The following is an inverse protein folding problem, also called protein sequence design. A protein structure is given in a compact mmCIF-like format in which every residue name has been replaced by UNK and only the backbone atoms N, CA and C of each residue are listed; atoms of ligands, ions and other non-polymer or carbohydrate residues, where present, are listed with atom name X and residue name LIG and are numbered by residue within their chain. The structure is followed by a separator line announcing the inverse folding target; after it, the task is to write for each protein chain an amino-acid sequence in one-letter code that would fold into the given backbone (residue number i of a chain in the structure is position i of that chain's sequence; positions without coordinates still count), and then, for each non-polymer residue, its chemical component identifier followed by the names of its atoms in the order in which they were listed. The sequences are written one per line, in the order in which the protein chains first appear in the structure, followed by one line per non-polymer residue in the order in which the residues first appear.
data_IF_303195152854
#
_entry.id   IF_303195152854
#
_cell.length_a   1.000
_cell.length_b   1.000
_cell.length_c   1.000
_cell.angle_alpha   90.00
_cell.angle_beta   90.00
_cell.angle_gamma   90.00
#
_symmetry.space_group_name_H-M   'P 1'
#
loop_
_entity.id
_entity.type
_entity.pdbx_description
1 polymer ?
#
# COMPACT_ATOMS: atom_id res chain seq x y z
N UNK A 1 -11.97 11.34 17.41
CA UNK A 1 -10.34 10.55 16.92
C UNK A 1 -9.76 10.17 17.20
N UNK A 2 -10.55 8.63 16.86
CA UNK A 2 -9.86 7.63 17.26
C UNK A 2 -9.00 7.04 16.27
N UNK A 3 -8.79 7.26 15.36
CA UNK A 3 -7.64 6.73 13.70
C UNK A 3 -6.38 7.60 14.16
N UNK A 4 -6.43 8.60 14.58
CA UNK A 4 -5.27 9.53 15.08
C UNK A 4 -4.89 9.34 16.15
N UNK A 5 -5.56 9.03 17.27
CA UNK A 5 -4.75 8.49 18.51
C UNK A 5 -4.26 7.24 18.34
N UNK A 6 -4.52 6.24 17.14
CA UNK A 6 -4.44 4.53 16.90
C UNK A 6 -2.88 4.84 16.28
N UNK A 7 -3.11 5.87 15.31
CA UNK A 7 -1.95 6.42 14.46
C UNK A 7 -0.94 6.65 15.29
N UNK A 8 -0.89 7.59 15.92
CA UNK A 8 0.14 7.81 16.97
C UNK A 8 0.89 7.03 17.49
N UNK A 9 -0.06 6.46 18.43
CA UNK A 9 0.42 5.03 18.99
C UNK A 9 1.46 4.07 18.46
N UNK A 10 0.61 3.78 17.52
CA UNK A 10 2.12 2.97 16.71
C UNK A 10 2.97 3.24 16.13
N UNK A 11 3.01 4.71 15.51
CA UNK A 11 3.80 5.63 15.02
C UNK A 11 5.12 5.90 16.22
N UNK A 12 3.95 6.07 17.52
CA UNK A 12 5.42 6.58 18.76
C UNK A 12 5.89 5.08 18.63
N UNK A 13 5.12 4.27 19.19
CA UNK A 13 5.60 2.43 19.83
C UNK A 13 6.71 2.27 18.72
N UNK A 14 6.81 2.04 17.17
CA UNK A 14 7.70 1.72 16.48
C UNK A 14 9.14 2.69 16.33
N UNK A 15 8.98 3.71 16.32
CA UNK A 15 9.92 4.77 16.42
C UNK A 15 10.75 4.49 17.82
N UNK A 16 10.35 4.14 19.04
CA UNK A 16 10.74 4.33 19.98
C UNK A 16 12.05 2.77 20.23
N UNK A 17 11.09 1.80 19.54
CA UNK A 17 11.50 0.41 19.91
C UNK A 17 12.41 0.33 18.08
N UNK A 18 12.53 1.22 17.26
CA UNK A 18 13.70 0.91 15.75
C UNK A 18 14.73 1.72 16.64
N UNK A 19 14.33 3.00 17.38
CA UNK A 19 15.69 3.91 17.58
C UNK A 19 16.50 2.94 19.15
N UNK A 20 15.88 2.65 19.57
CA UNK A 20 16.02 1.81 20.59
C UNK A 20 17.11 0.65 20.20
N UNK A 21 16.74 -0.05 19.16
CA UNK A 21 17.29 -1.30 19.10
C UNK A 21 18.59 -1.03 18.15
N UNK A 22 18.73 0.51 17.16
CA UNK A 22 19.30 0.62 16.21
C UNK A 22 20.12 1.65 16.84
N UNK A 23 20.52 2.06 18.33
CA UNK A 23 21.13 3.12 18.68
C UNK A 23 20.96 4.71 18.46
N UNK A 24 19.60 4.57 17.37
CA UNK A 24 19.97 6.09 16.74
C UNK A 24 19.20 7.24 17.68
N UNK A 25 19.23 8.31 17.21
CA UNK A 25 18.46 9.19 18.01
C UNK A 25 17.81 10.26 16.69
N UNK A 26 16.54 10.85 17.27
CA UNK A 26 15.54 11.81 16.07
C UNK A 26 14.70 11.12 15.91
N UNK A 27 14.05 11.48 15.16
CA UNK A 27 12.68 11.27 13.98
C UNK A 27 12.67 10.12 13.11
N UNK A 28 11.88 8.94 13.24
CA UNK A 28 11.84 8.15 12.22
C UNK A 28 11.01 8.26 10.78
N UNK A 29 9.83 9.54 11.49
CA UNK A 29 8.79 9.51 10.24
C UNK A 29 9.17 11.03 9.82
N UNK A 30 8.88 10.82 8.34
CA UNK A 30 8.59 12.48 8.08
C UNK A 30 7.17 12.69 7.79
N UNK A 31 7.06 14.00 8.59
CA UNK A 31 5.66 14.78 8.90
C UNK A 31 4.53 13.76 9.32
N UNK A 32 3.23 14.33 9.75
CA UNK A 32 2.32 13.99 10.28
C UNK A 32 1.25 12.26 9.11
N UNK A 33 1.01 11.51 9.54
CA UNK A 33 0.04 10.72 8.64
C UNK A 33 -1.11 11.34 7.99
N UNK A 34 -1.36 10.94 6.52
CA UNK A 34 -2.77 11.90 5.94
C UNK A 34 -3.68 10.20 6.20
N UNK A 35 -5.24 11.42 5.90
CA UNK A 35 -5.96 10.36 5.57
C UNK A 35 -6.60 10.88 4.55
N UNK A 36 -7.81 9.79 3.92
CA UNK A 36 -8.62 9.92 3.00
C UNK A 36 -9.55 9.14 3.31
N UNK A 37 -11.28 9.85 3.40
CA UNK A 37 -12.19 9.40 3.36
C UNK A 37 -12.64 8.39 2.69
N UNK A 38 -13.07 7.22 2.14
CA UNK A 38 -12.89 6.42 0.91
C UNK A 38 -14.55 6.69 0.58
N UNK A 39 -15.11 7.28 -0.11
CA UNK A 39 -16.57 7.69 -0.39
C UNK A 39 -17.47 5.89 -1.05
N UNK A 40 -16.68 5.49 -1.93
CA UNK A 40 -17.56 4.52 -3.06
C UNK A 40 -16.59 3.24 -3.46
N UNK A 41 -17.29 2.64 -3.53
CA UNK A 41 -16.41 1.42 -3.99
C UNK A 41 -15.29 1.41 -5.09
N UNK A 42 -16.05 2.05 -6.36
CA UNK A 42 -14.83 2.22 -7.19
C UNK A 42 -13.60 2.92 -7.06
N UNK A 43 -13.61 4.39 -6.51
CA UNK A 43 -12.82 4.77 -5.19
C UNK A 43 -12.16 3.44 -4.26
N UNK A 44 -12.75 2.89 -3.68
CA UNK A 44 -11.84 1.71 -3.05
C UNK A 44 -11.15 0.72 -4.02
N UNK A 45 -11.55 0.35 -4.97
CA UNK A 45 -10.99 -0.58 -6.25
C UNK A 45 -10.10 0.04 -6.87
N UNK A 46 -9.91 1.51 -6.87
CA UNK A 46 -8.45 2.07 -7.52
C UNK A 46 -7.92 1.98 -6.54
N UNK A 47 -8.05 2.36 -5.20
CA UNK A 47 -7.19 3.06 -4.67
C UNK A 47 -6.09 1.60 -3.71
N UNK A 48 -6.96 0.59 -4.26
CA UNK A 48 -5.68 -1.19 -4.16
C UNK A 48 -5.19 -0.87 -5.41
N UNK A 49 -5.58 -1.04 -6.21
CA UNK A 49 -4.44 -0.97 -7.48
C UNK A 49 -3.59 -0.08 -7.53
N UNK A 50 -3.60 1.53 -7.00
CA UNK A 50 -2.73 2.33 -6.61
C UNK A 50 -1.83 1.79 -5.41
N UNK A 51 -1.93 0.65 -4.40
CA UNK A 51 -1.56 0.41 -3.36
C UNK A 51 -0.70 -0.71 -3.87
N UNK A 52 -1.21 -1.24 -4.88
CA UNK A 52 -0.37 -2.96 -5.30
C UNK A 52 0.89 -2.80 -6.33
N UNK A 53 0.34 -1.30 -6.99
CA UNK A 53 1.21 -0.98 -8.13
C UNK A 53 2.58 0.05 -7.57
N UNK A 54 2.88 0.44 -5.99
CA UNK A 54 3.48 1.12 -5.69
C UNK A 54 5.00 0.51 -6.14
N UNK A 55 5.19 -0.95 -5.43
CA UNK A 55 6.28 -1.42 -5.42
C UNK A 55 7.20 -1.54 -6.79
N UNK A 56 6.18 -1.95 -7.95
CA UNK A 56 6.52 -1.63 -9.48
C UNK A 56 6.93 0.04 -9.97
N UNK A 57 6.13 1.06 -9.21
CA UNK A 57 6.42 2.19 -9.58
C UNK A 57 7.86 2.74 -9.30
N UNK A 58 7.94 2.12 -8.20
CA UNK A 58 9.14 2.40 -6.93
C UNK A 58 10.40 1.76 -7.86
N UNK A 59 10.36 1.01 -8.60
CA UNK A 59 11.11 -0.30 -9.38
C UNK A 59 12.06 -1.00 -8.66
N UNK A 60 11.08 -1.15 -7.44
CA UNK A 60 11.33 -2.29 -6.03
C UNK A 60 11.28 -3.63 -6.99
N UNK A 61 10.65 -4.36 -7.61
CA UNK A 61 10.42 -5.46 -8.15
C UNK A 61 9.18 -5.28 -10.02
N UNK A 62 9.93 -6.06 -10.42
CA UNK A 62 9.01 -5.90 -12.33
C UNK A 62 7.40 -6.12 -12.16
N UNK A 63 6.78 -7.09 -11.15
CA UNK A 63 5.23 -7.55 -11.35
C UNK A 63 4.99 -7.42 -9.75
N UNK A 64 3.68 -7.14 -9.49
CA UNK A 64 3.29 -6.52 -8.16
C UNK A 64 2.97 -7.52 -7.06
N UNK A 65 3.55 -8.98 -7.36
CA UNK A 65 2.96 -10.12 -6.99
C UNK A 65 4.66 -10.65 -6.78
N UNK A 66 5.50 -10.03 -7.30
CA UNK A 66 6.79 -10.36 -6.72
C UNK A 66 7.06 -9.74 -5.43
N UNK A 67 6.51 -8.84 -4.67
CA UNK A 67 6.27 -7.47 -4.13
C UNK A 67 5.24 -8.83 -2.72
N UNK A 68 6.08 -9.08 -1.58
CA UNK A 68 6.14 -10.11 0.00
C UNK A 68 5.47 -9.24 1.07
N UNK A 69 5.62 -7.96 0.61
CA UNK A 69 5.17 -6.88 1.57
C UNK A 69 4.29 -6.30 1.28
N UNK A 70 2.74 -7.01 0.89
CA UNK A 70 1.49 -6.43 0.09
C UNK A 70 0.44 -7.91 0.31
N UNK A 71 -0.36 -7.06 0.52
CA UNK A 71 -1.69 -7.97 0.37
C UNK A 71 -2.22 -8.28 -0.99
N UNK A 72 -1.14 -7.95 -2.20
CA UNK A 72 -1.19 -8.38 -3.40
C UNK A 72 -1.83 -9.66 -4.10
N UNK A 73 -0.68 -10.93 -3.16
CA UNK A 73 -0.88 -11.95 -2.90
C UNK A 73 -2.30 -12.86 -2.69
N UNK A 74 -2.87 -12.02 -1.50
CA UNK A 74 -4.01 -12.39 -1.30
C UNK A 74 -4.78 -12.37 -2.37
N UNK A 75 -5.37 -10.88 -3.04
CA UNK A 75 -6.30 -10.91 -4.05
C UNK A 75 -6.53 -12.01 -5.43
N UNK A 76 -5.45 -12.14 -5.14
CA UNK A 76 -4.93 -13.64 -6.24
C UNK A 76 -5.33 -14.79 -5.63
N UNK A 77 -5.52 -15.01 -4.54
CA UNK A 77 -5.53 -16.56 -4.15
C UNK A 77 -4.10 -17.59 -3.94
N UNK A 78 -3.24 -16.49 -3.46
CA UNK A 78 -2.24 -16.80 -3.40
C UNK A 78 -1.58 -17.42 -2.22
N UNK A 79 -2.09 -16.61 -1.28
CA UNK A 79 -1.98 -17.11 0.19
C UNK A 79 -2.66 -18.07 0.60
N UNK A 80 -1.97 -18.77 1.92
CA UNK A 80 -2.65 -19.95 2.30
C UNK A 80 -3.60 -19.40 3.41
N UNK A 81 -5.03 -19.96 3.75
CA UNK A 81 -5.66 -19.30 4.73
C UNK A 81 -5.29 -19.22 6.10
N UNK A 82 -5.33 -17.90 6.38
CA UNK A 82 -4.68 -17.56 8.14
C UNK A 82 -3.51 -17.03 8.03
N UNK A 83 -2.79 -16.68 6.71
CA UNK A 83 -1.46 -16.56 6.26
C UNK A 83 -1.70 -14.83 6.41
N UNK A 84 -2.79 -14.39 5.49
CA UNK A 84 -2.89 -13.00 4.80
C UNK A 84 -2.75 -11.58 5.42
N UNK A 85 -2.28 -10.55 5.22
CA UNK A 85 -2.03 -9.56 6.12
C UNK A 85 -3.73 -8.57 6.71
N UNK A 86 -4.85 -8.86 5.13
CA UNK A 86 -5.88 -8.30 5.63
C UNK A 86 -7.26 -9.39 5.20
N UNK A 87 -8.29 -8.77 5.51
CA UNK A 87 -9.45 -9.80 5.10
C UNK A 87 -10.31 -8.44 4.38
N UNK A 88 -10.00 -8.94 3.18
CA UNK A 88 -10.36 -7.82 1.84
C UNK A 88 -12.03 -8.19 1.52
N UNK A 89 -12.26 -9.39 1.56
CA UNK A 89 -13.39 -10.16 0.84
C UNK A 89 -14.65 -9.68 0.83
N UNK A 90 -14.95 -9.23 2.35
CA UNK A 90 -16.01 -8.41 2.87
C UNK A 90 -16.04 -6.76 2.57
N UNK A 91 -14.90 -6.50 1.71
CA UNK A 91 -15.18 -5.23 1.02
C UNK A 91 -14.75 -4.62 -0.39
N UNK A 92 -14.39 -5.72 -1.15
CA UNK A 92 -14.01 -5.41 -2.33
C UNK A 92 -14.95 -7.34 -3.07
N UNK A 93 -16.02 -7.45 -3.85
CA UNK A 93 -16.21 -8.34 -4.50
C UNK A 93 -15.68 -8.49 -6.10
N UNK A 94 -14.66 -9.01 -6.23
CA UNK A 94 -13.72 -9.45 -7.44
C UNK A 94 -12.92 -10.34 -7.26
N UNK A 95 -13.45 -11.06 -8.68
CA UNK A 95 -12.36 -12.37 -8.95
C UNK A 95 -10.94 -12.10 -8.98
N UNK A 96 -10.41 -13.04 -8.53
CA UNK A 96 -8.67 -13.07 -8.81
C UNK A 96 -8.20 -12.77 -9.90
N UNK A 97 -9.13 -13.69 -11.38
CA UNK A 97 -8.61 -13.09 -12.00
C UNK A 97 -8.88 -11.89 -13.19
N UNK A 98 -9.97 -10.89 -12.72
CA UNK A 98 -10.52 -9.84 -12.84
C UNK A 98 -9.73 -8.84 -12.06
N UNK A 99 -9.20 -9.34 -10.78
CA UNK A 99 -8.64 -7.97 -10.23
C UNK A 99 -7.36 -7.87 -10.75
N UNK A 100 -6.75 -9.63 -10.70
CA UNK A 100 -5.73 -9.15 -11.75
C UNK A 100 -5.44 -8.53 -13.18
N UNK A 101 -6.40 -8.69 -14.02
CA UNK A 101 -6.03 -7.85 -14.85
C UNK A 101 -6.27 -6.80 -14.83
N UNK A 102 -7.48 -6.20 -14.12
CA UNK A 102 -7.92 -4.58 -13.63
C UNK A 102 -6.82 -3.77 -13.10
N UNK A 103 -5.62 -4.53 -11.94
CA UNK A 103 -4.33 -4.08 -11.83
C UNK A 103 -3.55 -4.00 -12.93
N UNK A 104 -2.74 -4.91 -13.64
CA UNK A 104 -1.92 -5.38 -14.64
C UNK A 104 -1.98 -3.63 -15.85
N UNK A 105 -3.81 -3.61 -16.21
CA UNK A 105 -4.11 -3.27 -17.31
C UNK A 105 -3.47 -1.08 -17.55
N UNK A 106 -3.05 -1.07 -15.90
CA UNK A 106 -2.43 0.24 -15.63
C UNK A 106 -0.71 0.62 -15.28
N UNK A 107 -0.60 -0.44 -14.94
CA UNK A 107 1.35 -0.40 -15.05
C UNK A 107 1.74 0.17 -15.67
N UNK A 108 2.13 0.57 -16.89
CA UNK A 108 2.92 1.39 -17.88
C UNK A 108 2.19 3.34 -17.75
N UNK A 109 0.83 3.20 -17.27
CA UNK A 109 0.12 4.53 -16.96
C UNK A 109 0.70 4.83 -15.69
N UNK A 110 0.74 4.24 -14.47
CA UNK A 110 1.66 4.87 -13.51
C UNK A 110 2.45 5.13 -13.70
N UNK A 111 3.89 4.14 -14.07
CA UNK A 111 4.95 4.56 -14.53
C UNK A 111 5.24 5.69 -15.06
N UNK A 112 3.94 6.12 -16.10
CA UNK A 112 4.28 7.36 -16.65
C UNK A 112 3.83 8.87 -16.20
N UNK A 113 3.14 8.06 -15.02
CA UNK A 113 2.61 9.33 -14.26
C UNK A 113 3.80 9.88 -12.94
N UNK A 114 4.26 8.95 -12.85
CA UNK A 114 5.80 8.91 -11.92
C UNK A 114 6.97 9.63 -12.36
N UNK A 115 6.87 9.02 -13.60
CA UNK A 115 7.93 9.99 -14.17
C UNK A 115 7.25 11.78 -14.40
N UNK A 116 6.27 11.71 -15.00
CA UNK A 116 5.93 13.31 -15.10
C UNK A 116 5.45 14.09 -13.80
N UNK A 117 5.38 13.11 -12.37
CA UNK A 117 5.55 14.38 -11.21
C UNK A 117 6.22 13.95 -10.80
N UNK A 118 7.85 13.64 -11.03
CA UNK A 118 9.15 14.02 -10.73
C UNK A 118 9.43 15.10 -11.87
N UNK A 119 9.27 15.27 -12.85
CA UNK A 119 9.66 16.24 -13.65
C UNK A 119 8.40 17.14 -13.49
N UNK A 120 7.37 17.72 -12.98
CA UNK A 120 7.29 18.73 -12.80
C UNK A 120 7.16 19.42 -11.52
N UNK A 121 8.23 18.64 -10.24
CA UNK A 121 8.53 19.12 -8.81
C UNK A 121 9.80 19.45 -9.35
N UNK A 122 10.30 19.56 -10.22
CA UNK A 122 12.06 19.89 -10.22
C UNK A 122 11.47 21.66 -11.00
#
# INVERSE_FOLDING_TARGET
NGISIFMRKVLDSYTRYFNTKIKRQGPLWTGRFKRLLVENDEQLLHLTRYIHLNPTTAHLVNNPQDWIFSSYNEFLNNVKKGEGLCRYLSLLDIEPDDYKEFVISRVDYQRTLAKIKHLLLD
#
